data_IF_177963795515
#
_entry.id   IF_177963795515
#
_cell.length_a   1.000
_cell.length_b   1.000
_cell.length_c   1.000
_cell.angle_alpha   90.00
_cell.angle_beta   90.00
_cell.angle_gamma   90.00
#
_symmetry.space_group_name_H-M   'P 1'
#
loop_
_entity.id
_entity.type
_entity.pdbx_description
1 polymer ?
#
# COMPACT_ATOMS: atom_id res chain seq x y z
N UNK A 1 -4.21 7.33 -16.20
CA UNK A 1 -4.92 8.08 -15.01
C UNK A 1 -5.59 7.20 -14.17
N UNK A 2 -5.02 7.74 -12.54
CA UNK A 2 -5.52 6.53 -11.90
C UNK A 2 -6.66 7.98 -10.52
N UNK A 3 -6.90 6.90 -9.74
CA UNK A 3 -8.01 7.52 -8.69
C UNK A 3 -9.61 7.00 -8.78
N UNK A 4 -10.28 7.29 -7.96
CA UNK A 4 -11.66 7.09 -8.01
C UNK A 4 -11.99 7.99 -8.53
N UNK A 5 -13.23 9.32 -7.58
CA UNK A 5 -13.53 10.56 -7.53
C UNK A 5 -12.94 10.90 -8.75
N UNK A 6 -11.76 11.70 -8.29
CA UNK A 6 -10.49 12.31 -8.73
C UNK A 6 -10.13 12.30 -10.15
N UNK A 7 -10.93 10.98 -10.95
CA UNK A 7 -10.84 11.46 -12.42
C UNK A 7 -11.66 12.09 -13.25
N UNK A 8 -12.71 12.63 -12.03
CA UNK A 8 -13.63 13.74 -12.56
C UNK A 8 -12.88 15.15 -12.76
N UNK A 9 -11.55 15.52 -11.94
CA UNK A 9 -11.05 16.72 -12.01
C UNK A 9 -10.49 16.98 -13.49
N UNK A 10 -10.58 18.27 -13.36
CA UNK A 10 -9.35 18.75 -15.21
C UNK A 10 -7.86 18.38 -14.43
N UNK A 11 -7.27 18.48 -13.12
CA UNK A 11 -6.38 17.74 -12.89
C UNK A 11 -6.15 16.42 -12.54
N UNK A 12 -6.05 15.58 -13.45
CA UNK A 12 -5.85 14.37 -13.32
C UNK A 12 -4.59 13.87 -12.34
N UNK A 13 -4.85 12.93 -11.49
CA UNK A 13 -3.71 11.92 -11.18
C UNK A 13 -3.47 11.16 -12.14
N UNK A 14 -1.74 10.29 -11.80
CA UNK A 14 -1.40 9.67 -13.16
C UNK A 14 -0.65 8.36 -12.06
N UNK A 15 -0.87 7.12 -12.90
CA UNK A 15 0.36 6.01 -12.44
C UNK A 15 1.58 6.67 -13.23
N UNK A 16 2.42 6.20 -12.98
CA UNK A 16 3.12 5.75 -14.41
C UNK A 16 4.07 4.21 -14.10
N UNK A 17 4.30 3.81 -14.72
CA UNK A 17 5.11 2.66 -14.76
C UNK A 17 6.16 2.71 -16.23
N UNK A 18 7.25 2.57 -15.39
CA UNK A 18 8.43 2.55 -15.87
C UNK A 18 9.21 1.19 -16.78
N UNK A 19 8.69 1.17 -18.02
CA UNK A 19 9.47 0.18 -18.65
C UNK A 19 10.74 0.01 -19.54
N UNK A 20 11.39 -0.79 -20.07
CA UNK A 20 12.59 -1.23 -21.06
C UNK A 20 11.70 -0.67 -22.13
N UNK A 21 12.07 -0.80 -23.78
CA UNK A 21 11.75 -0.99 -24.99
C UNK A 21 10.28 -1.69 -24.82
N UNK A 22 10.62 -3.10 -24.37
CA UNK A 22 9.57 -3.99 -24.63
C UNK A 22 8.80 -4.00 -23.09
N UNK A 23 7.26 -3.30 -23.34
CA UNK A 23 6.53 -2.82 -22.16
C UNK A 23 5.98 -4.06 -20.94
N UNK A 24 6.28 -5.41 -21.37
CA UNK A 24 6.24 -6.18 -20.33
C UNK A 24 7.42 -5.93 -18.96
N UNK A 25 8.44 -5.61 -19.48
CA UNK A 25 10.03 -5.92 -19.21
C UNK A 25 9.63 -4.33 -18.24
N UNK A 26 9.91 -4.27 -16.16
CA UNK A 26 9.88 -3.28 -15.62
C UNK A 26 11.15 -2.75 -15.97
N UNK A 27 11.42 -1.31 -15.73
CA UNK A 27 12.53 -0.55 -15.77
C UNK A 27 12.37 0.40 -14.29
N UNK A 28 12.98 -0.70 -12.91
CA UNK A 28 13.16 0.90 -11.97
C UNK A 28 14.28 1.48 -12.21
N UNK A 29 14.24 2.55 -12.39
CA UNK A 29 14.88 3.75 -12.06
C UNK A 29 14.92 4.52 -10.74
N UNK A 30 16.12 5.19 -10.19
CA UNK A 30 15.55 6.66 -9.59
C UNK A 30 15.16 7.74 -10.05
N UNK A 31 13.85 8.67 -9.12
CA UNK A 31 13.46 9.39 -10.04
C UNK A 31 13.74 10.85 -8.75
N UNK A 32 14.12 11.87 -9.23
CA UNK A 32 14.12 12.49 -8.16
C UNK A 32 14.90 12.96 -6.70
N UNK A 33 16.18 11.86 -6.73
CA UNK A 33 16.96 11.74 -5.63
C UNK A 33 15.83 10.54 -4.41
N UNK A 34 14.59 9.58 -5.18
CA UNK A 34 13.99 8.67 -4.55
C UNK A 34 14.41 7.48 -5.34
N UNK A 35 14.13 6.42 -4.01
CA UNK A 35 14.93 5.04 -4.38
C UNK A 35 14.03 4.27 -5.44
N UNK A 36 15.12 3.91 -6.33
CA UNK A 36 14.75 2.95 -7.55
C UNK A 36 13.33 2.24 -7.58
N UNK A 37 12.63 2.62 -8.66
CA UNK A 37 11.03 1.95 -8.82
C UNK A 37 10.87 1.67 -10.02
N UNK A 38 9.74 1.24 -10.86
CA UNK A 38 9.66 0.96 -12.22
C UNK A 38 8.01 2.06 -11.71
N UNK A 39 7.52 2.14 -10.42
CA UNK A 39 5.75 2.37 -10.55
C UNK A 39 6.15 3.37 -9.30
N UNK A 40 5.40 4.76 -9.82
CA UNK A 40 5.17 6.05 -9.52
C UNK A 40 3.78 6.31 -9.44
N UNK A 41 3.74 7.74 -8.47
CA UNK A 41 2.18 8.03 -8.55
C UNK A 41 2.74 9.93 -8.84
N UNK A 42 1.66 10.14 -10.01
CA UNK A 42 1.82 11.63 -9.55
C UNK A 42 0.51 12.35 -9.58
N UNK A 43 0.43 13.20 -7.93
CA UNK A 43 -0.61 13.43 -7.60
C UNK A 43 -0.84 15.00 -8.58
N UNK A 44 -2.00 15.26 -8.92
CA UNK A 44 -2.17 16.43 -9.06
C UNK A 44 -3.61 17.12 -8.51
N UNK A 45 -2.82 18.01 -7.45
CA UNK A 45 -3.76 18.48 -6.29
C UNK A 45 -4.66 19.66 -6.85
N UNK A 46 -6.22 19.11 -7.37
CA UNK A 46 -6.72 19.61 -7.87
C UNK A 46 -7.49 20.40 -6.94
N UNK A 47 -8.18 20.48 -5.88
CA UNK A 47 -8.96 20.63 -4.76
C UNK A 47 -7.90 21.53 -3.53
N UNK A 48 -6.70 20.92 -3.66
CA UNK A 48 -5.79 21.87 -2.43
C UNK A 48 -5.10 22.92 -3.77
N UNK A 49 -5.58 24.65 -3.15
CA UNK A 49 -5.15 25.27 -3.99
C UNK A 49 -3.77 25.99 -3.73
N UNK A 50 -3.27 25.15 -2.40
CA UNK A 50 -1.77 25.96 -1.74
C UNK A 50 -1.04 24.47 -2.54
N UNK A 51 -1.56 23.73 -3.20
CA UNK A 51 -0.89 22.60 -4.14
C UNK A 51 0.01 21.93 -2.98
N UNK A 52 0.43 21.89 -1.53
CA UNK A 52 1.95 21.65 -0.72
C UNK A 52 0.84 20.36 0.24
N UNK A 53 -0.51 20.45 0.52
CA UNK A 53 -0.94 19.14 1.29
C UNK A 53 -0.35 18.05 1.40
N UNK A 54 -0.49 17.42 0.61
CA UNK A 54 0.06 16.11 0.27
C UNK A 54 1.75 15.52 0.41
N UNK A 55 2.32 17.10 0.19
CA UNK A 55 3.94 17.07 0.29
C UNK A 55 4.40 17.21 1.78
N UNK A 56 3.50 18.21 2.64
CA UNK A 56 3.89 18.22 3.68
C UNK A 56 3.19 17.24 4.42
N UNK A 57 2.11 16.46 4.25
CA UNK A 57 1.93 15.74 5.39
C UNK A 57 2.94 14.07 5.07
N UNK A 58 3.12 14.27 3.95
CA UNK A 58 4.22 12.73 3.81
C UNK A 58 5.43 13.09 4.22
N UNK A 59 6.04 14.01 4.21
CA UNK A 59 7.28 14.32 4.86
C UNK A 59 7.23 14.57 6.40
N UNK A 60 5.91 15.16 7.26
CA UNK A 60 5.87 14.93 8.11
C UNK A 60 5.65 13.54 8.96
N UNK A 61 4.77 12.88 8.07
CA UNK A 61 4.54 11.40 8.17
C UNK A 61 5.46 10.49 8.13
N UNK A 62 6.82 10.70 7.90
CA UNK A 62 8.02 10.71 7.33
C UNK A 62 9.02 10.22 8.51
N UNK A 63 8.42 11.81 9.54
CA UNK A 63 9.53 12.10 10.72
C UNK A 63 9.01 10.91 11.83
N UNK A 64 7.99 11.12 11.92
CA UNK A 64 7.20 10.05 12.92
C UNK A 64 7.14 8.40 12.86
N UNK A 65 6.92 7.97 11.96
CA UNK A 65 6.30 6.99 11.29
C UNK A 65 7.79 5.70 10.90
N UNK A 66 7.33 4.64 11.12
CA UNK A 66 8.73 3.57 10.55
C UNK A 66 8.80 3.62 9.20
N UNK A 67 7.66 3.82 7.94
CA UNK A 67 7.77 4.13 6.86
C UNK A 67 6.68 5.36 6.16
N UNK A 68 7.15 6.56 5.44
CA UNK A 68 5.96 7.17 4.74
C UNK A 68 6.87 7.41 3.27
N UNK A 69 5.81 7.19 2.30
CA UNK A 69 6.56 7.20 1.07
C UNK A 69 6.75 8.82 0.43
N UNK A 70 7.82 8.99 0.21
CA UNK A 70 9.15 9.86 -0.15
C UNK A 70 8.20 10.72 -1.57
N UNK A 71 7.88 12.05 -1.48
CA UNK A 71 7.45 12.77 -2.36
C UNK A 71 8.89 13.93 -2.98
N UNK A 72 8.39 14.59 -4.19
CA UNK A 72 9.37 15.35 -4.49
C UNK A 72 7.95 16.42 -5.35
N UNK A 73 8.03 17.82 -5.41
CA UNK A 73 7.57 18.65 -6.18
C UNK A 73 8.17 18.25 -7.91
N UNK A 74 7.40 18.26 -8.70
CA UNK A 74 7.77 18.44 -10.20
C UNK A 74 6.74 18.75 -10.97
N UNK A 75 7.52 19.82 -12.05
CA UNK A 75 6.50 19.95 -13.21
C UNK A 75 6.35 18.46 -14.32
N UNK A 76 4.91 18.79 -14.90
CA UNK A 76 4.43 17.74 -15.85
C UNK A 76 4.64 18.30 -16.70
N UNK A 77 5.03 17.90 -17.97
CA UNK A 77 4.49 18.16 -19.51
C UNK A 77 4.77 16.84 -19.98
N UNK A 78 3.38 16.81 -20.53
CA UNK A 78 2.11 15.72 -20.95
C UNK A 78 2.37 15.64 -22.26
N UNK A 79 2.34 14.67 -23.42
CA UNK A 79 2.56 15.23 -25.13
C UNK A 79 3.15 16.36 -25.22
N UNK A 80 4.12 16.80 -25.03
CA UNK A 80 4.46 18.50 -24.97
C UNK A 80 3.42 19.41 -24.51
N UNK A 81 2.27 19.32 -23.97
CA UNK A 81 1.65 20.31 -23.13
C UNK A 81 2.13 20.47 -21.58
N UNK A 82 1.72 21.48 -21.84
CA UNK A 82 2.65 21.82 -19.88
C UNK A 82 0.98 21.62 -18.94
N UNK A 83 0.96 20.83 -17.94
CA UNK A 83 -0.15 20.25 -17.21
C UNK A 83 0.55 20.48 -15.57
N UNK A 84 1.43 22.01 -15.59
CA UNK A 84 1.49 22.55 -14.12
C UNK A 84 2.61 21.41 -13.26
N UNK A 85 2.58 22.00 -11.85
CA UNK A 85 2.67 21.42 -10.67
C UNK A 85 2.49 19.80 -10.53
N UNK A 86 2.97 18.88 -10.00
CA UNK A 86 2.58 17.76 -9.34
C UNK A 86 3.31 17.85 -8.60
N UNK A 87 2.78 16.64 -7.61
CA UNK A 87 3.82 15.99 -6.69
C UNK A 87 4.28 14.41 -7.50
N UNK A 88 5.71 14.42 -7.43
CA UNK A 88 5.91 12.36 -7.92
C UNK A 88 6.19 11.93 -6.39
N UNK A 89 5.24 10.88 -6.03
CA UNK A 89 5.04 10.51 -5.22
C UNK A 89 6.00 8.72 -5.07
N UNK A 90 6.40 8.38 -4.32
CA UNK A 90 6.12 6.51 -4.34
C UNK A 90 4.71 6.23 -3.70
N UNK A 91 5.25 4.85 -4.73
CA UNK A 91 3.48 3.70 -4.13
C UNK A 91 4.08 3.18 -3.06
N UNK A 92 3.40 2.62 -2.41
CA UNK A 92 3.51 1.25 -1.28
C UNK A 92 3.52 0.42 -2.03
N UNK A 93 4.64 -0.67 -1.66
CA UNK A 93 4.70 -1.87 -1.94
C UNK A 93 5.73 -2.44 -1.19
N UNK A 94 6.25 -3.75 -1.35
CA UNK A 94 7.09 -4.22 -0.70
C UNK A 94 8.71 -4.48 -1.70
N UNK A 95 9.40 -3.58 -0.93
CA UNK A 95 11.03 -3.89 -1.90
C UNK A 95 11.63 -2.72 -0.80
N UNK A 96 12.96 -2.94 -0.71
CA UNK A 96 14.27 -2.80 -0.15
C UNK A 96 13.76 -1.01 -0.42
N UNK A 97 13.40 0.05 -0.95
CA UNK A 97 13.66 0.89 -1.23
C UNK A 97 12.19 1.76 -1.06
N UNK A 98 10.85 0.73 -0.67
CA UNK A 98 9.94 1.29 -0.01
C UNK A 98 9.53 0.73 1.21
N UNK A 99 8.54 -0.52 1.45
CA UNK A 99 8.36 -1.31 2.41
C UNK A 99 8.96 -2.41 2.37
N UNK A 100 10.06 -2.48 3.17
CA UNK A 100 11.37 -3.50 3.56
C UNK A 100 10.61 -4.44 4.59
N UNK A 101 10.22 -5.50 3.47
CA UNK A 101 9.39 -6.15 4.14
C UNK A 101 10.59 -7.65 3.92
N UNK A 102 10.40 -8.48 5.18
CA UNK A 102 11.60 -9.82 4.94
C UNK A 102 10.94 -10.85 3.65
N UNK A 103 12.07 -11.04 2.59
CA UNK A 103 11.67 -11.81 1.26
C UNK A 103 11.07 -13.13 1.91
N UNK A 104 9.47 -13.58 1.11
CA UNK A 104 9.37 -14.93 1.20
C UNK A 104 10.28 -15.80 1.04
N UNK A 105 10.46 -17.07 1.44
CA UNK A 105 11.08 -18.46 0.81
C UNK A 105 10.32 -19.42 1.14
N UNK A 106 10.13 -20.25 -0.01
CA UNK A 106 9.77 -21.47 0.26
C UNK A 106 9.87 -22.30 1.41
N UNK A 107 9.53 -22.72 2.01
CA UNK A 107 9.22 -23.39 3.87
C UNK A 107 9.37 -22.59 4.49
N UNK A 108 10.06 -21.33 4.74
CA UNK A 108 9.71 -20.01 5.76
C UNK A 108 8.85 -20.84 6.72
N UNK A 109 8.83 -20.41 7.82
CA UNK A 109 7.47 -20.55 9.00
C UNK A 109 6.57 -19.67 9.16
N UNK A 110 7.38 -18.29 9.26
CA UNK A 110 6.71 -17.16 9.17
C UNK A 110 7.03 -16.18 7.91
N UNK A 111 6.53 -15.86 7.06
CA UNK A 111 6.41 -14.87 6.28
C UNK A 111 5.93 -13.41 6.50
N UNK A 112 6.73 -12.43 5.95
CA UNK A 112 5.93 -10.73 5.76
C UNK A 112 4.84 -10.76 5.01
N UNK A 113 3.79 -10.02 5.04
CA UNK A 113 2.48 -10.04 4.10
C UNK A 113 2.30 -8.18 4.11
N UNK A 114 1.81 -7.42 3.15
CA UNK A 114 0.99 -6.53 3.01
C UNK A 114 -0.51 -6.87 2.47
N UNK A 115 -1.18 -6.55 3.39
CA UNK A 115 -2.65 -7.07 2.74
C UNK A 115 -3.38 -5.39 2.48
N UNK A 116 -4.36 -5.37 1.80
CA UNK A 116 -5.23 -4.39 1.13
C UNK A 116 -6.58 -3.89 0.98
N UNK A 117 -7.14 -3.68 1.80
CA UNK A 117 -8.76 -3.45 2.10
C UNK A 117 -9.39 -2.56 0.47
N UNK A 118 -9.86 -3.21 -0.44
CA UNK A 118 -10.35 -2.48 -1.30
C UNK A 118 -11.60 -2.86 -1.75
N UNK A 119 -12.78 -2.15 -2.10
CA UNK A 119 -13.95 -2.22 -2.90
C UNK A 119 -14.13 -2.93 -3.68
N UNK A 120 -12.69 -3.72 -4.67
CA UNK A 120 -12.82 -4.54 -5.29
C UNK A 120 -11.55 -5.07 -5.43
N UNK A 121 -11.31 -6.62 -4.59
CA UNK A 121 -10.54 -7.50 -4.58
C UNK A 121 -10.34 -7.91 -6.02
N UNK A 122 -8.77 -8.33 -6.39
CA UNK A 122 -8.69 -9.14 -7.33
C UNK A 122 -8.49 -10.85 -6.82
N UNK A 123 -9.50 -11.60 -7.72
CA UNK A 123 -9.63 -12.64 -6.90
C UNK A 123 -8.64 -13.42 -6.97
N UNK A 124 -7.53 -13.86 -7.91
CA UNK A 124 -6.57 -14.31 -7.90
C UNK A 124 -5.52 -13.76 -6.57
N UNK A 125 -5.59 -12.69 -6.23
CA UNK A 125 -4.81 -12.44 -5.37
C UNK A 125 -5.18 -12.22 -3.63
N UNK A 126 -6.69 -12.47 -3.59
CA UNK A 126 -6.98 -12.41 -2.44
C UNK A 126 -7.42 -13.41 -1.89
N UNK A 127 -7.54 -13.45 -0.50
CA UNK A 127 -8.26 -13.78 0.51
C UNK A 127 -9.31 -13.79 1.33
N UNK A 128 -10.33 -14.59 1.79
CA UNK A 128 -11.96 -14.36 2.23
C UNK A 128 -11.00 -14.76 3.55
N UNK A 129 -11.21 -13.97 4.83
CA UNK A 129 -11.20 -14.23 6.31
C UNK A 129 -12.30 -14.18 6.86
N UNK A 130 -12.25 -15.63 7.54
CA UNK A 130 -12.99 -16.26 8.12
C UNK A 130 -13.26 -15.24 9.58
N UNK A 131 -13.18 -14.63 10.05
CA UNK A 131 -13.37 -14.01 11.01
C UNK A 131 -14.08 -12.76 11.39
N UNK A 132 -13.90 -11.83 12.09
CA UNK A 132 -15.33 -11.13 12.60
C UNK A 132 -15.95 -9.91 11.66
N UNK A 133 -14.64 -9.15 11.00
CA UNK A 133 -14.83 -8.28 10.10
C UNK A 133 -15.10 -8.83 9.27
N UNK A 134 -15.02 -9.49 8.31
CA UNK A 134 -15.20 -10.01 7.07
C UNK A 134 -16.54 -10.75 7.03
N UNK A 135 -16.83 -11.50 7.74
CA UNK A 135 -18.01 -12.25 7.42
C UNK A 135 -19.40 -11.56 8.13
N UNK A 136 -18.77 -10.41 9.41
CA UNK A 136 -20.38 -9.65 10.40
C UNK A 136 -20.75 -8.39 9.83
N UNK A 137 -19.71 -7.66 9.23
CA UNK A 137 -19.67 -6.21 9.09
C UNK A 137 -19.85 -6.27 7.44
N UNK A 138 -19.47 -7.35 6.64
CA UNK A 138 -19.15 -7.12 4.77
C UNK A 138 -18.61 -8.56 4.87
N UNK A 139 -19.92 -9.59 4.54
CA UNK A 139 -20.31 -11.12 4.41
C UNK A 139 -19.48 -11.00 2.50
N UNK A 140 -18.17 -11.72 2.64
CA UNK A 140 -18.03 -12.31 1.47
C UNK A 140 -16.68 -11.25 0.72
N UNK A 141 -16.59 -10.29 1.54
CA UNK A 141 -15.45 -9.30 1.67
C UNK A 141 -14.41 -9.60 1.37
N UNK A 142 -13.47 -9.80 0.67
CA UNK A 142 -12.27 -10.43 0.19
C UNK A 142 -11.24 -9.43 0.39
N UNK A 143 -9.91 -10.03 0.69
CA UNK A 143 -8.52 -8.80 0.92
C UNK A 143 -7.85 -9.25 0.23
N UNK A 144 -7.20 -7.95 -0.33
CA UNK A 144 -6.16 -8.23 -1.63
C UNK A 144 -4.75 -8.19 -1.11
N UNK A 145 -4.00 -9.33 -1.03
CA UNK A 145 -2.53 -9.15 -0.89
C UNK A 145 -1.54 -8.17 -2.11
N UNK A 146 -1.41 -7.36 -1.31
CA UNK A 146 -0.42 -6.63 -2.03
C UNK A 146 0.99 -7.10 -2.25
N UNK A 147 1.52 -8.26 -1.06
CA UNK A 147 2.62 -8.79 -1.07
C UNK A 147 2.69 -10.16 -0.18
N UNK A 148 3.16 -10.93 -0.56
CA UNK A 148 4.38 -11.55 -1.77
C UNK A 148 3.33 -10.99 -3.49
N UNK A 149 4.15 -11.12 -4.10
CA UNK A 149 3.62 -10.68 -5.73
C UNK A 149 2.61 -11.92 -5.85
N UNK A 150 2.39 -12.13 -6.71
CA UNK A 150 2.11 -13.28 -7.72
C UNK A 150 1.98 -14.60 -8.38
N UNK A 151 3.92 -14.51 -8.04
CA UNK A 151 4.66 -15.46 -8.43
C UNK A 151 4.81 -16.32 -7.47
N UNK A 152 4.49 -15.68 -6.65
CA UNK A 152 5.37 -16.07 -4.85
C UNK A 152 3.30 -16.86 -4.11
N UNK A 153 2.73 -16.42 -4.71
CA UNK A 153 1.22 -16.61 -4.48
C UNK A 153 0.73 -18.11 -4.91
N UNK A 154 0.54 -19.35 -3.68
CA UNK A 154 0.15 -20.73 -3.94
C UNK A 154 -0.99 -20.74 -2.87
N UNK A 155 -1.47 -21.66 -3.17
CA UNK A 155 -2.59 -21.90 -2.00
C UNK A 155 -2.14 -21.92 -0.55
N UNK A 156 -1.01 -22.41 -0.44
CA UNK A 156 -0.25 -22.66 1.28
C UNK A 156 -0.34 -21.35 1.81
N UNK A 157 0.76 -20.48 0.45
CA UNK A 157 0.74 -18.83 1.14
C UNK A 157 -0.26 -17.94 1.51
N UNK A 158 -1.38 -18.62 0.41
CA UNK A 158 -2.69 -17.78 0.87
C UNK A 158 -3.51 -18.57 2.12
N UNK A 159 -3.42 -19.45 2.28
CA UNK A 159 -4.26 -20.70 3.72
C UNK A 159 -3.19 -19.94 5.01
N UNK A 160 -2.00 -19.76 4.62
CA UNK A 160 -1.27 -18.87 5.68
C UNK A 160 -1.64 -17.89 6.03
N UNK A 161 -1.66 -16.87 5.52
CA UNK A 161 -1.95 -15.42 5.49
C UNK A 161 -3.58 -15.27 5.80
N UNK A 162 -4.51 -15.88 5.09
CA UNK A 162 -5.52 -16.07 5.93
C UNK A 162 -6.15 -16.91 7.10
N UNK A 163 -4.77 -17.49 7.86
CA UNK A 163 -4.94 -17.71 8.81
C UNK A 163 -4.74 -17.01 10.11
N UNK A 164 -3.45 -16.57 9.58
CA UNK A 164 -3.07 -15.55 10.52
C UNK A 164 -3.35 -13.89 10.60
N UNK A 165 -3.80 -13.63 9.72
CA UNK A 165 -4.55 -12.42 9.60
C UNK A 165 -5.98 -12.80 10.22
N UNK A 166 -6.63 -13.73 9.98
CA UNK A 166 -7.78 -14.37 11.20
C UNK A 166 -7.77 -14.26 12.46
N UNK A 167 -6.63 -14.30 12.73
CA UNK A 167 -6.61 -14.83 14.56
C UNK A 167 -6.51 -13.19 14.38
N UNK A 168 -5.74 -12.14 14.01
CA UNK A 168 -5.66 -10.87 14.51
C UNK A 168 -6.83 -10.20 14.46
N UNK A 169 -7.99 -10.34 13.54
CA UNK A 169 -9.02 -9.74 13.46
C UNK A 169 -10.13 -10.44 14.84
N UNK A 170 -9.77 -11.69 15.26
CA UNK A 170 -10.18 -12.04 16.05
C UNK A 170 -9.73 -11.48 17.01
N UNK A 171 -8.82 -11.56 17.55
CA UNK A 171 -8.23 -11.07 18.57
C UNK A 171 -8.59 -9.70 18.77
N UNK A 172 -8.86 -8.45 17.93
CA UNK A 172 -9.49 -6.69 17.96
C UNK A 172 -10.52 -6.85 18.04
N UNK A 173 -11.45 -7.64 17.93
CA UNK A 173 -13.08 -7.93 17.68
C UNK A 173 -13.29 -9.02 18.91
N UNK A 174 -12.65 -9.31 19.86
CA UNK A 174 -12.61 -10.21 21.17
C UNK A 174 -13.16 -9.35 22.22
N UNK A 175 -14.35 -9.54 22.83
CA UNK A 175 -14.23 -9.61 24.44
C UNK A 175 -13.49 -9.19 25.17
N UNK A 176 -12.47 -10.51 25.18
CA UNK A 176 -11.22 -9.93 26.55
C UNK A 176 -9.93 -9.06 25.68
N UNK A 177 -9.85 -8.36 24.49
CA UNK A 177 -9.33 -7.50 24.65
C UNK A 177 -9.26 -5.99 25.44
N UNK A 178 -10.27 -6.07 26.13
CA UNK A 178 -10.58 -5.16 27.00
C UNK A 178 -9.97 -5.26 28.63
N UNK A 179 -9.80 -6.64 28.83
CA UNK A 179 -9.44 -7.30 30.12
C UNK A 179 -8.08 -7.55 30.46
N UNK A 180 -7.58 -8.08 29.64
CA UNK A 180 -5.94 -8.07 29.35
C UNK A 180 -5.11 -6.77 28.76
N UNK A 181 -3.95 -6.41 29.86
CA UNK A 181 -3.46 -5.32 29.33
C UNK A 181 -2.53 -5.22 28.30
N UNK A 182 -1.73 -6.63 28.52
CA UNK A 182 -0.91 -6.99 27.33
C UNK A 182 -1.25 -7.88 26.03
N UNK A 183 -2.48 -7.30 25.94
CA UNK A 183 -3.13 -8.20 24.92
C UNK A 183 -2.88 -7.77 23.68
N UNK A 184 -2.55 -6.78 23.20
CA UNK A 184 -2.73 -6.08 22.05
C UNK A 184 -0.96 -6.43 21.72
N UNK A 185 0.04 -5.82 22.31
CA UNK A 185 1.22 -6.20 22.43
C UNK A 185 1.60 -7.61 21.58
N UNK A 186 0.76 -8.53 21.96
CA UNK A 186 1.14 -10.25 21.23
C UNK A 186 0.58 -9.91 19.94
N UNK A 187 0.05 -9.14 19.27
CA UNK A 187 -0.63 -8.67 17.78
C UNK A 187 -0.64 -7.25 16.94
N UNK A 188 0.10 -6.17 17.79
CA UNK A 188 0.02 -5.18 16.92
C UNK A 188 1.63 -4.37 17.54
N UNK A 189 2.36 -3.80 16.61
CA UNK A 189 3.38 -2.46 17.12
C UNK A 189 2.42 -1.64 18.07
N UNK A 190 2.53 -1.34 19.24
CA UNK A 190 1.96 -0.35 19.49
C UNK A 190 2.19 0.70 19.24
N UNK A 191 3.54 1.27 19.16
CA UNK A 191 4.17 2.19 18.72
C UNK A 191 3.69 2.66 16.89
N UNK A 192 3.85 1.90 16.25
CA UNK A 192 3.71 1.91 15.18
C UNK A 192 2.02 2.14 14.73
N UNK A 193 1.46 1.88 15.90
CA UNK A 193 -0.06 1.91 15.49
C UNK A 193 -0.73 3.49 16.23
N UNK A 194 0.16 3.84 16.94
CA UNK A 194 -0.18 5.08 18.06
C UNK A 194 0.25 6.64 17.12
N UNK A 195 1.21 6.02 16.31
CA UNK A 195 2.10 7.09 15.53
C UNK A 195 1.52 7.35 13.98
N UNK A 196 -0.16 6.43 13.77
CA UNK A 196 -0.80 5.88 12.46
C UNK A 196 -1.67 6.83 12.44
#
# INVERSE_FOLDING_TARGET
IRGNSSRAFDKSNYRIKLTKEDPAQKNPLPLLGMGASSDWALHGPFLDKTLIRNYMWMNLSAEIMGYAPNVRFCELILDGKYMGVYVLMETIAGSETRVNLTPYQEGDPVMSYMLHIEPKAELDRSVETFSFYSKKLEPGRQIEIAYPGLRALNEDVKMYIQADFSEIEKAVYSDEAGSDPDFYVKYLDEQSFVDY
#
